data_IF_638915999668
#
_entry.id   IF_638915999668
#
_cell.length_a   1.000
_cell.length_b   1.000
_cell.length_c   1.000
_cell.angle_alpha   90.00
_cell.angle_beta   90.00
_cell.angle_gamma   90.00
#
_symmetry.space_group_name_H-M   'P 1'
#
loop_
_entity.id
_entity.type
_entity.pdbx_description
1 polymer ?
#
# COMPACT_ATOMS: atom_id res chain seq x y z
N UNK A 1 -20.31 -34.08 -17.26
CA UNK A 1 -18.85 -33.49 -16.56
C UNK A 1 -18.57 -32.28 -16.23
N UNK A 2 -17.94 -31.79 -14.90
CA UNK A 2 -17.94 -30.74 -14.86
C UNK A 2 -16.58 -30.13 -14.64
N UNK A 3 -16.91 -28.59 -15.59
CA UNK A 3 -15.72 -28.37 -16.18
C UNK A 3 -14.40 -27.49 -15.26
N UNK A 4 -13.69 -27.26 -15.71
CA UNK A 4 -12.40 -26.80 -14.85
C UNK A 4 -12.31 -24.91 -14.90
N UNK A 5 -12.54 -24.55 -13.81
CA UNK A 5 -12.75 -23.19 -13.66
C UNK A 5 -12.32 -22.46 -13.14
N UNK A 6 -11.94 -20.66 -13.27
CA UNK A 6 -11.01 -19.78 -12.62
C UNK A 6 -12.09 -19.12 -11.76
N UNK A 7 -12.08 -19.48 -10.71
CA UNK A 7 -12.56 -19.27 -9.15
C UNK A 7 -11.86 -17.79 -8.54
N UNK A 8 -11.88 -16.62 -8.31
CA UNK A 8 -11.66 -15.44 -7.80
C UNK A 8 -12.23 -15.75 -6.40
N UNK A 9 -10.86 -15.51 -5.19
CA UNK A 9 -11.42 -14.71 -4.26
C UNK A 9 -12.24 -13.30 -4.06
N UNK A 10 -12.52 -12.82 -2.95
CA UNK A 10 -12.43 -11.29 -2.30
C UNK A 10 -11.01 -10.39 -2.75
N UNK A 11 -11.51 -8.95 -3.16
CA UNK A 11 -10.24 -8.23 -2.98
C UNK A 11 -9.51 -7.90 -1.94
N UNK A 12 -8.30 -8.35 -1.38
CA UNK A 12 -7.52 -7.66 -0.20
C UNK A 12 -7.22 -6.49 -0.26
N UNK A 13 -6.95 -5.67 0.85
CA UNK A 13 -6.95 -4.60 1.31
C UNK A 13 -5.88 -3.47 0.30
N UNK A 14 -6.19 -2.49 -0.60
CA UNK A 14 -5.01 -1.49 -0.97
C UNK A 14 -3.87 -1.62 -0.06
N UNK A 15 -3.01 -1.52 -0.78
CA UNK A 15 -1.68 -1.70 -0.64
C UNK A 15 -1.03 -0.59 0.27
N UNK A 16 -1.65 0.52 -0.79
CA UNK A 16 -1.70 2.15 -0.65
C UNK A 16 -2.30 2.56 0.46
N UNK A 17 -1.90 2.94 1.22
CA UNK A 17 -2.53 4.21 2.87
C UNK A 17 -3.31 5.23 2.16
N UNK A 18 -2.41 6.20 1.28
CA UNK A 18 -2.98 7.08 0.71
C UNK A 18 -2.62 7.50 -0.68
N UNK A 19 -3.30 7.63 -1.69
CA UNK A 19 -3.09 7.95 -3.47
C UNK A 19 -3.25 6.65 -3.89
N UNK A 20 -2.50 6.62 -5.02
CA UNK A 20 -2.98 5.26 -6.11
C UNK A 20 -1.74 3.73 -5.17
N UNK A 21 -2.25 2.82 -5.08
CA UNK A 21 -2.31 1.97 -5.25
C UNK A 21 -2.41 0.66 -6.19
N UNK A 22 -2.10 -0.61 -5.20
CA UNK A 22 -2.70 -1.86 -6.16
C UNK A 22 -2.96 -3.04 -4.85
N UNK A 23 -4.22 -3.24 -5.31
CA UNK A 23 -4.89 -4.64 -4.28
C UNK A 23 -5.07 -5.70 -4.98
N UNK A 24 -4.76 -6.90 -4.13
CA UNK A 24 -4.39 -8.15 -5.16
C UNK A 24 -5.39 -9.44 -4.88
N UNK A 25 -5.90 -10.25 -5.13
CA UNK A 25 -6.76 -11.12 -4.70
C UNK A 25 -6.67 -12.32 -5.46
N UNK A 26 -6.69 -13.87 -4.79
CA UNK A 26 -6.65 -15.15 -5.12
C UNK A 26 -7.16 -15.55 -6.48
N UNK A 27 -6.80 -16.13 -7.63
CA UNK A 27 -7.16 -16.80 -8.81
C UNK A 27 -6.97 -17.81 -8.41
N UNK A 28 -7.21 -18.84 -8.34
CA UNK A 28 -7.39 -20.74 -8.80
C UNK A 28 -8.27 -21.18 -9.25
N UNK A 29 -7.24 -22.18 -9.93
CA UNK A 29 -8.04 -22.87 -11.41
C UNK A 29 -8.67 -23.87 -10.15
N UNK A 30 -9.96 -24.49 -10.22
CA UNK A 30 -10.94 -25.46 -9.79
C UNK A 30 -11.56 -26.21 -10.29
N UNK A 31 -11.32 -27.71 -10.13
CA UNK A 31 -12.19 -28.53 -10.62
C UNK A 31 -13.34 -29.52 -10.05
N UNK A 32 -13.55 -30.46 -10.29
CA UNK A 32 -15.04 -31.13 -9.84
C UNK A 32 -14.77 -31.19 -8.64
N UNK A 33 -15.79 -30.73 -7.83
CA UNK A 33 -15.76 -30.72 -6.43
C UNK A 33 -14.75 -29.25 -6.02
N UNK A 34 -14.68 -28.64 -6.60
CA UNK A 34 -13.84 -27.24 -5.92
C UNK A 34 -12.75 -27.92 -5.27
N UNK A 35 -12.03 -28.60 -6.32
CA UNK A 35 -10.93 -28.62 -5.41
C UNK A 35 -9.55 -28.11 -6.27
N UNK A 36 -8.34 -27.29 -5.17
CA UNK A 36 -7.83 -26.73 -6.28
C UNK A 36 -6.80 -27.73 -7.38
N UNK A 37 -6.42 -27.09 -8.48
CA UNK A 37 -5.90 -28.05 -9.24
C UNK A 37 -4.80 -26.88 -10.00
N UNK A 38 -4.00 -27.17 -10.96
CA UNK A 38 -2.42 -26.32 -11.35
C UNK A 38 -3.78 -25.56 -12.09
N UNK A 39 -2.68 -24.24 -12.84
CA UNK A 39 -3.90 -23.34 -13.60
C UNK A 39 -3.66 -23.95 -14.80
N UNK A 40 -2.67 -24.77 -15.51
CA UNK A 40 -2.59 -25.55 -16.94
C UNK A 40 -4.16 -26.16 -16.78
N UNK A 41 -4.54 -26.42 -16.25
CA UNK A 41 -6.20 -27.08 -16.30
C UNK A 41 -7.09 -26.32 -16.65
N UNK A 42 -7.00 -25.06 -16.51
CA UNK A 42 -7.86 -23.61 -16.84
C UNK A 42 -7.61 -22.93 -18.14
N UNK A 43 -8.66 -22.91 -18.67
CA UNK A 43 -8.13 -21.57 -19.93
C UNK A 43 -7.21 -20.37 -19.94
N UNK A 44 -5.96 -20.16 -20.08
CA UNK A 44 -4.83 -19.33 -19.91
C UNK A 44 -5.61 -17.93 -20.08
N UNK A 45 -6.27 -17.42 -21.18
CA UNK A 45 -6.95 -16.82 -21.96
C UNK A 45 -7.96 -16.00 -20.98
N UNK A 46 -9.03 -17.27 -20.74
CA UNK A 46 -9.67 -16.54 -19.89
C UNK A 46 -9.58 -16.20 -18.10
N UNK A 47 -7.97 -16.19 -17.65
CA UNK A 47 -7.95 -16.31 -16.40
C UNK A 47 -8.10 -15.11 -15.82
N UNK A 48 -8.52 -14.49 -15.06
CA UNK A 48 -9.10 -13.13 -14.15
C UNK A 48 -7.51 -12.50 -14.01
N UNK A 49 -7.83 -11.03 -13.63
CA UNK A 49 -6.48 -10.62 -12.90
C UNK A 49 -6.58 -10.70 -11.54
N UNK A 50 -5.31 -11.26 -11.24
CA UNK A 50 -4.99 -11.25 -9.23
C UNK A 50 -4.89 -9.99 -8.92
N UNK A 51 -4.19 -8.76 -10.24
CA UNK A 51 -4.04 -7.55 -9.56
C UNK A 51 -5.39 -6.17 -9.68
N UNK A 52 -5.56 -5.18 -9.15
CA UNK A 52 -6.04 -4.10 -9.70
C UNK A 52 -5.98 -3.01 -9.05
N UNK A 53 -6.07 -1.92 -9.63
CA UNK A 53 -5.28 -0.36 -8.99
C UNK A 53 -6.63 -0.42 -8.05
N UNK A 54 -6.04 0.49 -7.24
CA UNK A 54 -7.27 1.02 -5.76
C UNK A 54 -6.49 2.52 -5.84
N UNK A 55 -7.29 3.61 -5.60
CA UNK A 55 -7.39 4.81 -5.11
C UNK A 55 -7.89 4.84 -3.79
N UNK A 56 -7.04 5.30 -2.95
CA UNK A 56 -7.18 5.81 -1.64
C UNK A 56 -6.66 7.44 -1.71
N UNK A 57 -7.63 7.91 -0.16
CA UNK A 57 -7.66 9.08 -0.10
C UNK A 57 -6.29 9.77 -0.29
N UNK A 58 -5.92 11.39 -0.61
CA UNK A 58 -5.19 11.82 -1.32
C UNK A 58 -3.76 11.81 -0.33
N UNK A 59 -2.78 11.76 -0.44
CA UNK A 59 -1.54 11.83 0.17
C UNK A 59 -0.94 13.17 0.68
N UNK A 60 -1.17 13.75 1.87
CA UNK A 60 -0.29 15.12 2.37
C UNK A 60 1.10 14.46 2.70
N UNK A 61 1.84 15.39 2.05
CA UNK A 61 3.14 15.62 2.37
C UNK A 61 3.54 16.30 3.24
N UNK A 62 4.64 16.22 4.26
CA UNK A 62 5.17 16.78 5.32
C UNK A 62 6.19 16.58 5.73
N UNK A 63 7.08 17.53 5.88
CA UNK A 63 8.59 17.39 5.85
C UNK A 63 8.62 17.94 8.14
N UNK A 64 9.57 16.52 7.97
CA UNK A 64 9.69 16.65 9.83
C UNK A 64 11.40 16.68 9.55
N UNK A 65 11.50 17.92 10.58
CA UNK A 65 13.47 18.40 10.55
C UNK A 65 13.41 18.24 11.95
N UNK A 66 14.51 16.83 12.23
CA UNK A 66 15.18 17.16 13.46
C UNK A 66 15.90 18.00 13.95
N UNK A 67 16.19 17.98 15.26
CA UNK A 67 16.97 18.92 15.66
C UNK A 67 18.30 18.93 15.27
N UNK A 68 19.07 20.30 15.42
CA UNK A 68 20.50 20.45 14.83
C UNK A 68 21.36 19.77 16.01
N UNK A 69 22.34 18.76 15.20
CA UNK A 69 23.46 18.34 15.80
C UNK A 69 24.20 19.06 16.82
N UNK A 70 25.36 19.21 17.80
CA UNK A 70 26.26 19.76 18.07
C UNK A 70 27.12 20.21 17.22
N UNK A 71 27.80 21.51 17.32
CA UNK A 71 28.72 21.82 16.50
C UNK A 71 29.66 20.65 16.64
N UNK A 72 30.58 20.68 15.25
CA UNK A 72 31.50 20.16 15.06
C UNK A 72 33.05 20.16 15.74
N UNK A 73 32.96 22.18 16.02
CA UNK A 73 34.22 22.59 16.85
C UNK A 73 33.48 23.37 17.86
N UNK A 74 34.06 23.11 19.08
CA UNK A 74 34.34 24.38 20.16
C UNK A 74 35.12 25.54 20.10
N UNK A 75 35.61 25.55 19.25
CA UNK A 75 35.57 27.15 18.83
C UNK A 75 36.54 27.27 17.34
N UNK A 76 36.29 28.05 16.75
CA UNK A 76 36.41 28.74 15.03
C UNK A 76 35.34 28.31 14.29
N UNK A 77 35.75 27.91 13.49
CA UNK A 77 34.90 27.52 12.26
C UNK A 77 34.50 25.73 12.46
N UNK A 78 33.24 25.66 11.99
CA UNK A 78 32.93 24.32 12.56
C UNK A 78 31.31 24.52 11.63
N UNK A 79 30.47 22.93 11.69
CA UNK A 79 29.44 22.69 10.59
C UNK A 79 28.44 21.89 11.94
N UNK A 80 27.49 22.02 11.89
CA UNK A 80 26.05 21.03 12.40
C UNK A 80 25.15 20.86 11.05
N UNK A 81 24.44 19.92 11.29
CA UNK A 81 24.40 18.59 10.80
C UNK A 81 22.47 18.46 11.62
N UNK A 82 21.46 18.51 10.75
CA UNK A 82 20.16 18.00 10.79
C UNK A 82 19.68 17.24 10.24
N UNK A 83 18.60 15.97 10.11
CA UNK A 83 17.92 15.41 9.72
C UNK A 83 16.79 16.17 8.94
N UNK A 84 16.42 15.76 7.76
CA UNK A 84 15.45 16.43 7.22
C UNK A 84 14.47 15.40 6.63
N UNK A 85 13.13 14.51 6.63
CA UNK A 85 12.53 13.62 5.70
C UNK A 85 11.35 14.16 5.68
N UNK A 86 10.64 13.72 4.43
CA UNK A 86 9.85 13.64 4.01
C UNK A 86 8.56 12.71 4.20
N UNK A 87 7.31 13.10 4.74
CA UNK A 87 6.55 11.95 5.47
C UNK A 87 5.27 11.76 4.57
N UNK A 88 4.64 11.12 4.59
CA UNK A 88 3.24 10.89 3.36
C UNK A 88 2.08 10.50 4.54
N UNK A 89 1.15 11.10 4.40
CA UNK A 89 -0.28 10.43 5.32
C UNK A 89 -1.16 10.97 4.53
N UNK A 90 -2.63 9.87 5.29
CA UNK A 90 -3.66 9.70 4.23
C UNK A 90 -4.58 11.18 4.42
N UNK A 91 -5.03 12.23 3.82
CA UNK A 91 -5.93 13.12 4.06
C UNK A 91 -7.00 13.27 5.03
N UNK A 92 -7.66 11.53 4.58
CA UNK A 92 -8.58 11.46 5.92
C UNK A 92 -8.56 11.65 7.16
N UNK A 93 -6.98 11.45 7.66
CA UNK A 93 -6.80 11.81 9.18
C UNK A 93 -6.70 12.79 9.67
N UNK A 94 -6.73 13.95 8.52
CA UNK A 94 -6.62 15.56 8.92
C UNK A 94 -8.02 16.06 9.41
N UNK A 95 -9.33 15.14 8.97
CA UNK A 95 -10.37 15.88 9.73
C UNK A 95 -10.94 15.00 10.73
N UNK A 96 -10.15 14.15 11.54
CA UNK A 96 -10.28 13.54 12.59
C UNK A 96 -9.97 14.59 13.75
N UNK A 97 -8.86 15.19 13.68
CA UNK A 97 -8.14 16.09 14.69
C UNK A 97 -8.36 18.11 14.79
N UNK A 98 -9.55 18.23 13.98
CA UNK A 98 -9.86 19.39 14.13
C UNK A 98 -11.17 19.57 15.09
N UNK A 99 -11.55 18.77 15.86
CA UNK A 99 -12.16 18.77 17.19
C UNK A 99 -11.39 18.11 18.15
N UNK A 100 -11.29 19.83 18.99
CA UNK A 100 -10.71 19.34 20.27
C UNK A 100 -11.72 18.78 21.21
N UNK A 101 -11.47 17.55 22.38
CA UNK A 101 -12.69 17.39 22.78
C UNK A 101 -12.72 18.84 23.77
N UNK A 102 -14.01 19.16 24.20
CA UNK A 102 -14.59 19.99 24.74
C UNK A 102 -14.59 19.40 26.49
#
# INVERSE_FOLDING_TARGET
CTPFTWVVADWEHCNATCGEGVRSRKVECKGPGRTTVHDDYCEPSSRPSSLQLCEEAPCLYMWITAEWSQCSASCGVGFQQRIVSCSARPSSYSTQHFYPPS
#
